data_IF_409630248716
#
_entry.id   IF_409630248716
#
_cell.length_a   1.000
_cell.length_b   1.000
_cell.length_c   1.000
_cell.angle_alpha   90.00
_cell.angle_beta   90.00
_cell.angle_gamma   90.00
#
_symmetry.space_group_name_H-M   'P 1'
#
loop_
_entity.id
_entity.type
_entity.pdbx_description
1 polymer ?
#
# COMPACT_ATOMS: atom_id res chain seq x y z
N UNK A 1 7.71 -6.94 9.31
CA UNK A 1 7.89 -8.02 10.59
C UNK A 1 9.17 -8.48 10.66
N UNK A 2 9.72 -9.45 9.51
CA UNK A 2 10.88 -10.27 9.26
C UNK A 2 11.68 -9.48 10.05
N UNK A 3 12.19 -8.17 9.59
CA UNK A 3 12.96 -7.59 10.43
C UNK A 3 12.59 -7.14 11.82
N UNK A 4 11.28 -6.45 11.99
CA UNK A 4 11.07 -6.27 13.46
C UNK A 4 11.77 -7.46 14.59
N UNK A 5 11.26 -8.70 13.79
CA UNK A 5 11.24 -9.86 15.08
C UNK A 5 12.84 -10.27 14.53
N UNK A 6 13.81 -9.78 14.10
CA UNK A 6 15.06 -10.34 14.22
C UNK A 6 15.84 -9.36 15.15
N UNK A 7 15.70 -8.04 14.47
CA UNK A 7 16.21 -7.29 15.87
C UNK A 7 15.23 -7.19 17.08
N UNK A 8 14.46 -7.84 17.71
CA UNK A 8 13.46 -8.36 19.23
C UNK A 8 12.62 -6.79 19.08
N UNK A 9 12.29 -6.28 18.14
CA UNK A 9 11.15 -5.07 17.90
C UNK A 9 10.44 -5.59 18.31
N UNK A 10 9.44 -4.48 18.74
CA UNK A 10 7.77 -4.69 19.54
C UNK A 10 7.29 -5.05 17.88
N UNK A 11 6.23 -5.73 17.69
CA UNK A 11 5.33 -6.33 16.48
C UNK A 11 4.92 -4.72 16.08
N UNK A 12 5.09 -4.49 14.65
CA UNK A 12 4.73 -3.66 14.00
C UNK A 12 3.53 -3.71 13.22
N UNK A 13 2.95 -4.62 13.05
CA UNK A 13 1.02 -5.14 13.08
C UNK A 13 0.26 -5.62 13.76
N UNK A 14 -0.27 -5.20 13.64
CA UNK A 14 -1.63 -6.51 14.35
C UNK A 14 -2.16 -7.40 12.79
N UNK A 15 -2.88 -8.35 13.69
CA UNK A 15 -3.31 -9.06 12.43
C UNK A 15 -4.89 -7.87 11.80
N UNK A 16 -5.48 -7.22 12.75
CA UNK A 16 -6.07 -6.52 12.06
C UNK A 16 -5.74 -5.31 11.12
N UNK A 17 -4.38 -4.89 11.66
CA UNK A 17 -3.39 -4.11 10.63
C UNK A 17 -4.03 -4.94 8.76
N UNK A 18 -3.26 -6.19 8.84
CA UNK A 18 -3.07 -6.78 7.90
C UNK A 18 -4.21 -7.14 6.82
N UNK A 19 -5.45 -7.26 7.56
CA UNK A 19 -6.60 -7.61 7.05
C UNK A 19 -7.29 -6.62 6.56
N UNK A 20 -6.95 -5.11 7.01
CA UNK A 20 -7.24 -4.01 6.46
C UNK A 20 -6.55 -3.85 5.05
N UNK A 21 -5.33 -3.78 5.37
CA UNK A 21 -4.62 -3.59 4.46
C UNK A 21 -4.98 -4.48 2.98
N UNK A 22 -4.76 -5.80 3.13
CA UNK A 22 -5.07 -6.87 1.94
C UNK A 22 -6.85 -7.09 2.09
N UNK A 23 -7.67 -6.43 2.44
CA UNK A 23 -9.35 -6.54 2.07
C UNK A 23 -9.63 -5.25 1.23
N UNK A 24 -9.09 -4.42 2.01
CA UNK A 24 -9.66 -2.66 1.65
C UNK A 24 -8.54 -2.04 0.74
N UNK A 25 -7.64 -1.84 1.39
CA UNK A 25 -6.49 -0.74 0.66
C UNK A 25 -5.81 -1.10 -0.69
N UNK A 26 -5.49 -2.60 -0.53
CA UNK A 26 -4.98 -3.38 -2.08
C UNK A 26 -6.17 -3.72 -2.90
N UNK A 27 -7.26 -4.79 -2.10
CA UNK A 27 -8.46 -4.68 -2.95
C UNK A 27 -9.10 -3.73 -3.86
N UNK A 28 -9.01 -2.41 -3.19
CA UNK A 28 -10.06 -1.13 -4.17
C UNK A 28 -9.11 -1.26 -4.98
N UNK A 29 -7.58 -0.72 -5.21
CA UNK A 29 -6.47 -0.79 -6.33
C UNK A 29 -6.84 -1.77 -7.49
N UNK A 30 -7.16 -2.78 -7.13
CA UNK A 30 -6.78 -4.20 -7.83
C UNK A 30 -8.34 -3.96 -8.74
N UNK A 31 -9.35 -3.77 -8.42
CA UNK A 31 -10.28 -3.90 -9.00
C UNK A 31 -10.72 -2.58 -9.97
N UNK A 32 -9.96 -1.54 -9.26
CA UNK A 32 -9.99 -0.19 -10.12
C UNK A 32 -9.14 -0.53 -11.46
N UNK A 33 -7.85 -1.29 -10.94
CA UNK A 33 -6.94 -1.87 -12.34
C UNK A 33 -7.69 -2.73 -13.47
N UNK A 34 -8.18 -3.65 -13.12
CA UNK A 34 -10.09 -4.35 -13.44
C UNK A 34 -10.39 -3.82 -14.47
N UNK A 35 -10.68 -2.72 -14.15
CA UNK A 35 -11.47 -1.57 -14.96
C UNK A 35 -10.95 -0.77 -15.88
N UNK A 36 -9.32 -1.18 -16.18
CA UNK A 36 -8.85 -0.09 -16.62
C UNK A 36 -9.21 -0.66 -18.47
N UNK A 37 -8.97 0.50 -19.25
CA UNK A 37 -9.47 -0.15 -21.10
C UNK A 37 -8.31 -0.96 -21.55
N UNK A 38 -8.93 -2.05 -22.26
CA UNK A 38 -8.03 -2.64 -23.02
C UNK A 38 -7.24 -1.91 -24.13
N UNK A 39 -5.65 -2.38 -24.34
CA UNK A 39 -5.11 -1.95 -24.91
C UNK A 39 -5.28 -1.84 -26.41
N UNK A 40 -5.34 -0.77 -28.02
CA UNK A 40 -5.85 -0.75 -28.83
C UNK A 40 -4.78 -2.09 -29.52
N UNK A 41 -3.45 -2.00 -29.43
CA UNK A 41 -2.52 -3.45 -29.43
C UNK A 41 -2.60 -5.00 -29.22
N UNK A 42 -3.33 -4.68 -28.23
CA UNK A 42 -3.82 -6.21 -27.49
C UNK A 42 -3.83 -7.45 -28.62
N UNK A 43 -4.93 -7.16 -29.49
CA UNK A 43 -4.61 -8.60 -30.58
C UNK A 43 -3.45 -8.29 -31.70
N UNK A 44 -2.53 -7.36 -31.40
CA UNK A 44 -1.37 -7.68 -32.11
C UNK A 44 -0.47 -8.13 -31.72
N UNK A 45 -0.38 -8.64 -30.46
CA UNK A 45 0.42 -9.38 -29.63
C UNK A 45 0.25 -10.74 -29.59
N UNK A 46 1.43 -11.63 -29.78
CA UNK A 46 1.52 -13.09 -30.16
C UNK A 46 0.63 -13.81 -28.50
N UNK A 47 0.32 -14.45 -28.82
CA UNK A 47 -0.69 -15.01 -27.34
C UNK A 47 0.42 -15.98 -26.83
N UNK A 48 0.36 -16.07 -25.35
CA UNK A 48 1.23 -16.17 -24.16
C UNK A 48 1.76 -17.33 -23.98
N UNK A 49 3.19 -17.94 -24.51
CA UNK A 49 3.66 -19.23 -25.07
C UNK A 49 2.99 -19.73 -23.22
N UNK A 50 2.48 -21.19 -23.53
CA UNK A 50 1.97 -21.96 -22.03
C UNK A 50 3.07 -22.49 -21.19
N UNK A 51 4.60 -22.28 -21.57
CA UNK A 51 5.51 -22.29 -20.95
C UNK A 51 6.40 -21.31 -20.11
N UNK A 52 6.06 -20.13 -20.21
CA UNK A 52 6.01 -18.72 -19.99
C UNK A 52 5.71 -18.95 -18.14
N UNK A 53 7.03 -18.02 -17.14
CA UNK A 53 6.32 -17.80 -15.90
C UNK A 53 5.47 -16.92 -15.91
N UNK A 54 4.72 -16.50 -15.14
CA UNK A 54 4.04 -15.32 -14.59
C UNK A 54 4.65 -14.68 -13.52
N UNK A 55 5.72 -15.19 -12.91
CA UNK A 55 6.83 -14.65 -12.58
C UNK A 55 8.21 -14.76 -13.20
N UNK A 56 8.31 -13.67 -14.41
CA UNK A 56 9.81 -13.55 -14.81
C UNK A 56 10.61 -12.91 -14.23
N UNK A 57 12.32 -12.97 -14.02
CA UNK A 57 13.26 -12.75 -13.49
C UNK A 57 12.68 -11.14 -13.14
N UNK A 58 12.73 -10.39 -14.42
CA UNK A 58 12.26 -8.99 -14.30
C UNK A 58 11.14 -8.44 -13.35
N UNK A 59 10.38 -9.13 -13.70
CA UNK A 59 9.05 -8.75 -12.62
C UNK A 59 8.95 -8.99 -11.20
N UNK A 60 10.35 -10.20 -10.30
CA UNK A 60 10.55 -10.31 -9.28
C UNK A 60 11.59 -9.31 -9.12
N UNK A 61 11.83 -8.95 -9.84
CA UNK A 61 13.30 -7.76 -9.33
C UNK A 61 12.59 -6.48 -9.19
N UNK A 62 11.58 -5.79 -10.02
CA UNK A 62 10.54 -4.93 -9.88
C UNK A 62 9.34 -4.89 -8.69
N UNK A 63 9.16 -6.17 -8.66
CA UNK A 63 8.05 -6.47 -6.85
C UNK A 63 8.72 -6.01 -5.86
N UNK A 64 10.56 -6.85 -6.29
CA UNK A 64 11.18 -6.51 -4.91
C UNK A 64 11.40 -5.66 -4.50
N UNK A 65 12.07 -4.80 -5.66
CA UNK A 65 12.82 -3.16 -5.51
C UNK A 65 11.33 -2.01 -4.78
N UNK A 66 10.11 -1.83 -5.86
CA UNK A 66 9.45 -1.33 -5.04
C UNK A 66 8.57 -1.82 -3.35
N UNK A 67 8.67 -3.00 -3.19
CA UNK A 67 8.46 -3.53 -1.94
C UNK A 67 9.79 -2.85 -1.17
N UNK A 68 11.08 -3.06 -1.29
CA UNK A 68 11.57 -2.53 -0.41
C UNK A 68 11.71 -0.67 -0.25
N UNK A 69 11.58 -0.36 -1.35
CA UNK A 69 11.09 1.24 -1.03
C UNK A 69 10.24 1.64 0.05
N UNK A 70 8.69 0.84 -0.37
CA UNK A 70 7.68 0.57 0.67
C UNK A 70 7.87 0.33 2.21
N UNK A 71 9.08 -0.75 1.95
CA UNK A 71 9.20 -1.34 3.54
C UNK A 71 10.14 0.07 4.35
N UNK A 72 11.21 0.57 3.81
CA UNK A 72 12.07 1.20 3.99
C UNK A 72 11.09 2.26 4.36
N UNK A 73 10.64 3.13 4.21
CA UNK A 73 9.58 4.10 4.77
C UNK A 73 8.86 3.77 5.58
N UNK A 74 7.99 2.71 5.80
CA UNK A 74 7.13 2.35 6.80
C UNK A 74 8.16 1.94 7.55
N UNK A 75 9.27 1.52 7.57
CA UNK A 75 10.45 1.50 9.29
C UNK A 75 10.81 2.46 9.47
N UNK A 76 11.08 3.09 8.26
CA UNK A 76 11.36 4.75 9.15
C UNK A 76 10.24 5.21 10.08
N UNK A 77 8.93 5.05 9.63
CA UNK A 77 7.52 5.73 10.13
C UNK A 77 7.84 5.11 11.46
N UNK A 78 8.02 3.66 11.53
CA UNK A 78 7.72 2.87 13.11
C UNK A 78 8.85 3.53 13.82
N UNK A 79 10.19 3.63 13.09
CA UNK A 79 11.02 3.81 14.23
C UNK A 79 10.68 5.56 14.72
N UNK A 80 10.37 6.35 14.37
CA UNK A 80 9.56 7.69 14.29
C UNK A 80 8.71 7.64 16.08
N UNK A 81 7.74 6.81 15.39
CA UNK A 81 6.34 6.33 15.95
C UNK A 81 7.22 5.43 17.62
N UNK A 82 8.79 4.61 17.63
CA UNK A 82 9.04 4.29 18.73
C UNK A 82 9.31 4.74 19.96
N UNK A 83 9.95 6.11 19.65
CA UNK A 83 10.33 7.01 20.55
C UNK A 83 9.34 7.37 21.18
N UNK A 84 8.03 7.25 21.15
CA UNK A 84 6.85 7.55 21.71
C UNK A 84 6.64 6.48 22.52
N UNK A 85 5.96 5.90 21.88
CA UNK A 85 5.86 4.20 22.33
C UNK A 85 5.23 2.93 21.18
N UNK A 86 5.07 1.90 21.75
CA UNK A 86 4.72 0.84 20.68
C UNK A 86 3.85 0.80 19.89
N UNK A 87 2.90 1.27 20.15
CA UNK A 87 1.28 1.66 19.75
C UNK A 87 1.55 3.03 19.06
N UNK A 88 1.59 3.72 18.69
CA UNK A 88 2.20 5.09 17.79
C UNK A 88 3.19 4.21 17.18
N UNK A 89 3.96 3.44 17.11
CA UNK A 89 4.93 3.34 16.52
C UNK A 89 4.15 2.13 15.40
N UNK A 90 3.25 1.35 15.93
CA UNK A 90 2.23 0.38 15.19
C UNK A 90 1.51 1.26 14.32
N UNK A 91 1.14 2.25 14.64
CA UNK A 91 -0.05 2.81 13.94
C UNK A 91 0.42 4.06 12.89
N UNK A 92 1.92 4.31 13.29
CA UNK A 92 2.35 5.22 11.71
C UNK A 92 3.02 4.11 10.79
N UNK A 93 3.48 2.78 10.79
CA UNK A 93 3.95 2.06 10.29
C UNK A 93 2.48 1.30 9.24
N UNK A 94 1.61 1.28 9.91
CA UNK A 94 0.23 1.30 9.46
C UNK A 94 -0.20 1.85 8.30
N UNK A 95 -0.44 3.03 8.71
CA UNK A 95 -0.54 4.12 7.86
C UNK A 95 -0.28 4.63 6.75
N UNK A 96 1.31 4.45 7.09
CA UNK A 96 2.18 4.92 6.02
C UNK A 96 2.38 4.10 4.94
N UNK A 97 2.32 2.39 5.74
CA UNK A 97 2.36 1.65 4.86
C UNK A 97 0.97 1.34 3.66
N UNK A 98 -0.52 1.93 4.52
CA UNK A 98 -1.18 1.66 3.70
C UNK A 98 -1.47 3.15 3.00
N UNK A 99 -1.04 3.87 2.72
CA UNK A 99 -0.92 5.15 1.90
C UNK A 99 0.09 4.76 0.93
N UNK A 100 1.34 4.51 0.79
CA UNK A 100 2.31 3.69 0.40
C UNK A 100 2.03 3.05 -0.85
N UNK A 101 0.88 1.90 -0.27
CA UNK A 101 0.06 0.72 -0.90
C UNK A 101 -0.91 1.61 -1.84
N UNK A 102 -1.91 2.47 -1.21
CA UNK A 102 -2.57 3.51 -2.27
C UNK A 102 -2.09 4.05 -3.54
N UNK A 103 -0.76 4.63 -3.18
CA UNK A 103 0.43 4.85 -4.15
C UNK A 103 0.67 3.97 -5.34
N UNK A 104 0.81 3.08 -4.75
CA UNK A 104 1.70 1.88 -5.49
C UNK A 104 0.87 1.44 -6.29
N UNK A 105 -0.57 0.90 -5.83
CA UNK A 105 -1.65 0.89 -6.93
C UNK A 105 -1.88 1.62 -7.70
N UNK A 106 -1.49 3.07 -8.37
CA UNK A 106 -1.01 3.60 -9.58
C UNK A 106 -0.24 3.30 -10.44
N UNK A 107 1.05 3.05 -9.79
CA UNK A 107 2.19 2.63 -10.51
C UNK A 107 1.87 0.85 -11.36
N UNK A 108 1.20 0.49 -10.44
CA UNK A 108 0.61 -1.52 -11.25
C UNK A 108 -0.49 -0.88 -11.86
N UNK A 109 -0.67 0.10 -13.07
CA UNK A 109 -2.08 0.18 -14.09
C UNK A 109 -1.60 -0.12 -14.98
N UNK A 110 -0.06 -0.77 -15.50
CA UNK A 110 0.35 -1.78 -16.60
C UNK A 110 1.81 -1.38 -16.78
N UNK A 111 2.58 -1.86 -17.87
CA UNK A 111 3.65 -2.12 -18.17
C UNK A 111 4.72 -0.87 -18.78
N UNK A 112 4.10 0.04 -19.03
CA UNK A 112 4.29 1.44 -19.28
C UNK A 112 4.20 2.16 -18.45
N UNK A 113 5.43 3.47 -18.02
CA UNK A 113 5.52 4.37 -17.02
C UNK A 113 3.98 5.34 -16.86
N UNK A 114 3.71 5.51 -15.64
CA UNK A 114 2.13 5.74 -15.65
C UNK A 114 2.34 7.43 -15.80
N UNK A 115 3.04 8.45 -16.65
CA UNK A 115 3.30 9.42 -17.45
C UNK A 115 2.77 9.36 -18.54
N UNK A 116 3.06 7.93 -19.57
CA UNK A 116 2.83 7.18 -20.57
C UNK A 116 1.32 7.02 -20.66
N UNK A 117 0.74 6.45 -19.41
CA UNK A 117 -0.85 5.53 -19.66
C UNK A 117 -1.71 7.23 -19.35
N UNK A 118 -1.17 7.58 -18.59
CA UNK A 118 -1.84 9.12 -17.84
C UNK A 118 -2.59 9.07 -16.50
N UNK A 119 -1.97 9.65 -15.74
CA UNK A 119 -2.16 9.23 -13.95
C UNK A 119 -3.61 9.60 -14.02
N UNK A 120 -4.75 10.37 -15.01
CA UNK A 120 -6.16 10.95 -15.24
C UNK A 120 -6.73 9.39 -15.68
N UNK A 121 -6.36 9.34 -16.60
CA UNK A 121 -7.02 7.78 -17.64
C UNK A 121 -7.93 6.83 -16.93
N UNK A 122 -7.39 6.30 -15.68
CA UNK A 122 -8.38 5.60 -15.70
C UNK A 122 -9.46 6.15 -13.79
N UNK A 123 -10.48 7.11 -14.07
CA UNK A 123 -11.66 7.97 -12.89
C UNK A 123 -11.57 6.64 -11.67
N UNK A 124 -11.24 4.87 -12.27
CA UNK A 124 -12.04 3.91 -10.94
C UNK A 124 -10.38 4.06 -9.87
N UNK A 125 -9.01 4.53 -11.13
CA UNK A 125 -7.79 4.48 -9.41
C UNK A 125 -8.13 5.53 -8.17
N UNK A 126 -8.31 6.44 -9.08
CA UNK A 126 -8.66 7.95 -8.26
C UNK A 126 -9.93 7.36 -7.21
N UNK A 127 -11.14 6.97 -7.60
CA UNK A 127 -12.23 6.45 -6.64
C UNK A 127 -11.17 5.64 -5.67
N UNK A 128 -10.42 4.68 -6.14
CA UNK A 128 -10.29 3.42 -5.08
C UNK A 128 -9.19 4.41 -4.57
N UNK A 129 -8.51 5.12 -4.64
CA UNK A 129 -7.55 6.09 -3.37
C UNK A 129 -8.15 6.64 -2.99
N UNK A 130 -9.48 7.68 -3.48
CA UNK A 130 -10.81 8.49 -2.46
C UNK A 130 -10.90 7.96 -1.46
N UNK A 131 -11.80 6.49 -1.72
CA UNK A 131 -12.23 5.86 -1.10
C UNK A 131 -11.35 5.17 0.17
N UNK A 132 -10.17 4.27 -0.20
CA UNK A 132 -8.96 3.94 0.43
C UNK A 132 -8.45 5.24 1.82
N UNK A 133 -7.91 6.59 0.95
CA UNK A 133 -7.86 7.54 2.03
C UNK A 133 -8.69 7.57 2.94
N UNK A 134 -10.49 7.99 2.14
CA UNK A 134 -11.44 8.23 3.71
C UNK A 134 -11.26 7.15 4.43
N UNK A 135 -11.06 5.67 4.43
CA UNK A 135 -11.70 4.79 5.36
C UNK A 135 -10.29 4.92 5.86
N UNK A 136 -8.50 5.07 5.45
CA UNK A 136 -7.92 5.19 6.42
C UNK A 136 -7.82 6.18 7.67
N UNK A 137 -8.31 7.23 6.86
CA UNK A 137 -8.74 8.25 7.98
C UNK A 137 -9.76 8.23 8.94
N UNK A 138 -10.83 7.37 8.37
CA UNK A 138 -12.07 6.84 9.68
C UNK A 138 -10.75 5.92 10.95
N UNK A 139 -10.26 5.24 10.51
CA UNK A 139 -9.65 4.08 11.28
C UNK A 139 -8.75 5.04 12.24
N UNK A 140 -8.30 6.19 11.52
CA UNK A 140 -7.20 6.85 12.44
C UNK A 140 -8.05 8.10 13.84
N UNK A 141 -9.22 8.63 12.71
CA UNK A 141 -9.38 9.73 13.67
C UNK A 141 -10.98 9.46 14.29
N UNK A 142 -11.69 8.18 14.10
CA UNK A 142 -12.70 7.83 14.79
C UNK A 142 -12.17 7.21 15.91
N UNK A 143 -12.96 7.55 17.27
CA UNK A 143 -12.52 6.93 18.68
C UNK A 143 -13.15 5.51 18.82
N UNK A 144 -14.25 5.30 18.22
CA UNK A 144 -14.50 3.86 18.07
C UNK A 144 -13.86 2.67 17.31
N UNK A 145 -13.24 3.06 16.19
CA UNK A 145 -12.50 2.13 15.31
C UNK A 145 -11.01 2.37 16.39
N UNK A 146 -10.23 2.75 16.86
CA UNK A 146 -9.14 2.91 17.54
C UNK A 146 -8.96 1.59 18.32
N UNK A 147 -10.06 1.33 18.97
CA UNK A 147 -10.14 0.24 20.20
C UNK A 147 -10.34 -1.15 18.87
N UNK A 148 -10.85 -0.77 17.90
CA UNK A 148 -10.92 -2.21 17.27
C UNK A 148 -9.68 -2.57 16.33
N UNK A 149 -8.91 -1.44 15.55
CA UNK A 149 -7.82 -1.37 14.75
C UNK A 149 -6.78 -1.78 15.77
N UNK A 150 -6.34 -1.33 16.87
CA UNK A 150 -5.42 -1.32 17.88
C UNK A 150 -4.18 0.08 17.69
N UNK A 151 -5.38 0.92 17.38
CA UNK A 151 -4.44 2.42 16.59
C UNK A 151 -4.40 3.21 18.14
N UNK A 152 -3.33 4.37 18.28
CA UNK A 152 -2.87 5.25 19.07
C UNK A 152 -3.54 6.21 18.73
N UNK A 153 -3.76 7.05 19.43
CA UNK A 153 -3.80 9.04 19.04
C UNK A 153 -2.87 9.35 18.41
N UNK A 154 -2.48 10.20 17.29
CA UNK A 154 -1.45 10.92 16.84
C UNK A 154 -1.45 12.04 16.89
N UNK A 155 -0.10 12.35 17.42
CA UNK A 155 -0.38 14.08 17.33
C UNK A 155 -0.23 14.77 15.69
N UNK A 156 -0.34 16.09 15.57
CA UNK A 156 -0.52 16.41 14.39
C UNK A 156 1.23 16.39 13.75
N UNK A 157 1.95 16.55 14.53
CA UNK A 157 3.41 16.64 14.22
C UNK A 157 3.50 15.28 13.58
N UNK A 158 3.21 13.96 14.22
CA UNK A 158 3.04 12.60 13.59
C UNK A 158 2.28 12.18 12.36
N UNK A 159 1.14 12.74 12.39
CA UNK A 159 0.15 12.95 11.14
C UNK A 159 0.95 13.51 10.13
N UNK A 160 1.92 14.57 10.16
CA UNK A 160 2.61 14.96 9.18
C UNK A 160 3.95 15.14 8.66
N UNK A 161 3.98 13.42 9.40
CA UNK A 161 5.28 13.05 8.78
C UNK A 161 4.97 11.34 8.22
N UNK A 162 3.47 11.13 8.17
CA UNK A 162 2.58 10.10 7.56
C UNK A 162 2.12 10.57 6.83
N UNK A 163 1.79 11.68 6.06
CA UNK A 163 1.55 12.01 4.79
C UNK A 163 2.50 12.64 4.02
#
# INVERSE_FOLDING_TARGET
VLYTSLMALPMPFAAVHLLFINLLTDSLPAIAIGMEKSQKDLLKEKPRSRNSSILSKDFIYEIASEGLVIAIFTLIAFYIGLRTDKYVASTMAFATLCLARLFHGFNCRGDRSIFSIGLFSNRYSWMAFGIGLVLLNCVLFVPFLENLFEVANLTGAQIGYIY
#
